data_IF_866380858245
#
_entry.id   IF_866380858245
#
_cell.length_a   1.000
_cell.length_b   1.000
_cell.length_c   1.000
_cell.angle_alpha   90.00
_cell.angle_beta   90.00
_cell.angle_gamma   90.00
#
_symmetry.space_group_name_H-M   'P 1'
#
loop_
_entity.id
_entity.type
_entity.pdbx_description
1 polymer ?
#
# COMPACT_ATOMS: atom_id res chain seq x y z
N UNK A 1 25.66 24.83 -5.25
CA UNK A 1 24.47 25.24 -4.64
C UNK A 1 23.62 25.60 -5.08
N UNK A 2 22.66 24.89 -5.66
CA UNK A 2 21.62 24.90 -6.55
C UNK A 2 21.07 26.21 -6.24
N UNK A 3 20.88 26.81 -7.20
CA UNK A 3 20.08 28.56 -7.10
C UNK A 3 19.04 27.98 -7.39
N UNK A 4 18.29 28.94 -6.46
CA UNK A 4 16.74 28.88 -6.26
C UNK A 4 16.28 27.60 -4.74
N UNK A 5 16.88 26.70 -4.02
CA UNK A 5 16.22 25.65 -3.42
C UNK A 5 15.82 26.89 -1.80
N UNK A 6 16.50 27.56 -1.58
CA UNK A 6 16.08 28.27 -0.17
C UNK A 6 14.21 28.92 -0.90
N UNK A 7 14.49 29.34 -1.94
CA UNK A 7 12.86 30.28 -2.15
C UNK A 7 11.43 28.81 -2.78
N UNK A 8 12.63 27.72 -3.17
CA UNK A 8 11.66 26.51 -3.13
C UNK A 8 11.24 26.37 -1.50
N UNK A 9 12.04 26.34 -0.31
CA UNK A 9 11.82 26.28 0.66
C UNK A 9 10.88 26.83 1.32
N UNK A 10 11.07 28.65 0.49
CA UNK A 10 10.38 29.69 1.18
C UNK A 10 9.00 29.26 0.93
N UNK A 11 8.82 28.70 -0.24
CA UNK A 11 7.62 28.47 -0.87
C UNK A 11 6.63 27.91 -0.22
N UNK A 12 6.99 26.11 0.25
CA UNK A 12 6.76 25.08 0.87
C UNK A 12 6.21 25.55 2.19
N UNK A 13 7.04 26.47 3.11
CA UNK A 13 6.58 26.64 4.28
C UNK A 13 5.84 27.62 4.20
N UNK A 14 5.30 28.63 3.34
CA UNK A 14 4.90 29.55 3.36
C UNK A 14 2.96 29.37 2.85
N UNK A 15 3.11 27.89 1.89
CA UNK A 15 1.80 27.67 1.17
C UNK A 15 0.85 27.09 2.36
N UNK A 16 -0.29 28.05 2.21
CA UNK A 16 -1.47 27.67 3.26
C UNK A 16 -2.40 26.19 3.13
N UNK A 17 -1.87 26.11 1.59
CA UNK A 17 -3.02 24.67 1.01
C UNK A 17 -2.49 23.23 1.44
N UNK A 18 -0.97 23.38 1.86
CA UNK A 18 -0.54 22.11 2.65
C UNK A 18 -0.64 21.49 3.96
N UNK A 19 -1.50 20.79 4.04
CA UNK A 19 -1.34 19.91 5.65
C UNK A 19 0.37 19.33 6.32
N UNK A 20 0.26 19.78 7.29
CA UNK A 20 1.51 19.01 8.30
C UNK A 20 2.16 18.14 7.43
N UNK A 21 1.49 16.86 7.52
CA UNK A 21 2.42 15.99 6.42
C UNK A 21 2.94 16.34 4.97
N UNK A 22 1.83 16.62 4.56
CA UNK A 22 2.21 17.60 3.01
C UNK A 22 3.66 17.96 3.07
N UNK A 23 3.39 19.09 3.82
CA UNK A 23 4.36 20.18 4.23
C UNK A 23 5.73 19.32 4.16
N UNK A 24 6.01 18.58 5.44
CA UNK A 24 7.16 17.69 5.36
C UNK A 24 7.58 16.72 4.39
N UNK A 25 6.59 16.13 3.87
CA UNK A 25 6.97 15.23 2.47
C UNK A 25 7.59 16.28 1.38
N UNK A 26 7.03 17.26 1.07
CA UNK A 26 7.26 18.56 0.28
C UNK A 26 8.85 18.82 0.67
N UNK A 27 9.03 19.46 1.68
CA UNK A 27 10.53 19.53 2.16
C UNK A 27 11.53 18.39 1.87
N UNK A 28 11.24 17.32 2.23
CA UNK A 28 11.76 15.90 2.55
C UNK A 28 12.25 16.12 1.15
N UNK A 29 11.11 16.16 0.10
CA UNK A 29 11.48 15.86 -1.55
C UNK A 29 12.45 17.27 -2.23
N UNK A 30 12.24 18.37 -1.73
CA UNK A 30 13.25 19.29 -2.14
C UNK A 30 14.84 18.84 -1.41
N UNK A 31 14.96 18.45 -0.23
CA UNK A 31 16.25 18.35 0.05
C UNK A 31 16.60 17.04 -0.35
N UNK A 32 15.70 15.74 -0.90
CA UNK A 32 15.85 14.68 -1.65
C UNK A 32 16.19 15.29 -3.34
N UNK A 33 16.21 16.45 -3.69
CA UNK A 33 16.59 16.72 -4.94
C UNK A 33 17.84 17.63 -4.96
N UNK A 34 18.01 18.08 -3.85
CA UNK A 34 19.55 18.71 -3.94
C UNK A 34 20.84 18.37 -3.81
N UNK A 35 21.18 16.61 -3.76
CA UNK A 35 21.72 15.89 -4.58
C UNK A 35 21.94 15.49 -6.19
N UNK A 36 22.81 15.24 -6.71
CA UNK A 36 22.57 14.66 -7.68
C UNK A 36 23.70 13.36 -8.00
N UNK A 37 23.37 12.40 -7.64
CA UNK A 37 24.55 11.55 -7.34
C UNK A 37 24.68 10.85 -8.67
N UNK A 38 23.68 11.07 -9.51
CA UNK A 38 24.04 9.97 -10.81
C UNK A 38 24.02 10.97 -12.32
N UNK A 39 25.44 11.82 -12.77
CA UNK A 39 25.70 12.12 -13.40
C UNK A 39 25.08 11.68 -14.95
N UNK A 40 24.43 12.29 -15.55
CA UNK A 40 23.40 11.76 -17.19
C UNK A 40 24.68 12.33 -18.32
N UNK A 41 25.09 11.04 -18.95
CA UNK A 41 25.40 11.75 -20.37
C UNK A 41 24.65 12.42 -21.09
N UNK A 42 25.38 13.37 -22.28
CA UNK A 42 24.83 14.42 -22.99
C UNK A 42 23.58 14.07 -23.45
N UNK A 43 23.56 12.86 -24.27
CA UNK A 43 22.77 12.09 -24.86
C UNK A 43 21.65 11.61 -23.85
N UNK A 44 21.69 11.06 -22.60
CA UNK A 44 20.75 10.92 -21.87
C UNK A 44 19.93 12.32 -21.21
N UNK A 45 20.78 13.37 -20.58
CA UNK A 45 20.29 14.56 -20.66
C UNK A 45 19.08 15.10 -21.62
N UNK A 46 19.59 15.04 -22.89
CA UNK A 46 18.97 15.01 -24.17
C UNK A 46 17.46 14.98 -23.69
N UNK A 47 17.45 13.74 -23.61
CA UNK A 47 15.88 13.04 -23.06
C UNK A 47 15.18 13.22 -22.15
N UNK A 48 16.46 13.54 -20.99
CA UNK A 48 15.65 14.16 -19.53
C UNK A 48 14.62 15.19 -19.92
N UNK A 49 15.98 16.26 -20.39
CA UNK A 49 15.21 17.65 -20.91
C UNK A 49 13.70 17.75 -21.33
N UNK A 50 13.33 16.71 -22.41
CA UNK A 50 11.86 16.68 -23.12
C UNK A 50 11.43 15.61 -22.56
N UNK A 51 11.21 15.45 -21.32
CA UNK A 51 10.48 14.27 -20.69
C UNK A 51 10.18 12.89 -21.54
N UNK A 52 11.61 12.04 -22.41
CA UNK A 52 11.26 11.42 -22.77
C UNK A 52 11.56 10.03 -22.23
N UNK A 53 12.26 10.24 -20.81
CA UNK A 53 12.94 9.70 -20.04
C UNK A 53 12.98 10.43 -18.57
N UNK A 54 12.28 9.40 -17.63
CA UNK A 54 11.89 10.66 -16.15
C UNK A 54 12.24 9.46 -14.78
N UNK A 55 12.37 9.93 -13.82
CA UNK A 55 12.65 9.20 -13.00
C UNK A 55 11.37 8.66 -11.79
N UNK A 56 10.44 9.32 -13.14
CA UNK A 56 8.86 8.71 -12.28
C UNK A 56 8.92 9.89 -10.88
N UNK A 57 9.25 11.00 -11.27
CA UNK A 57 9.50 11.99 -9.84
C UNK A 57 9.79 11.44 -8.61
N UNK A 58 10.03 10.55 -8.82
CA UNK A 58 10.97 9.92 -7.42
C UNK A 58 11.99 10.79 -6.36
N UNK A 59 12.43 11.42 -7.13
CA UNK A 59 13.44 12.43 -6.89
C UNK A 59 15.05 11.82 -7.08
N UNK A 60 15.76 13.09 -6.94
CA UNK A 60 17.58 12.54 -7.75
C UNK A 60 17.93 11.62 -6.53
N UNK A 61 17.69 11.42 -5.25
CA UNK A 61 18.76 10.64 -3.97
C UNK A 61 18.11 10.03 -3.62
N UNK A 62 16.80 9.13 -3.54
CA UNK A 62 15.70 8.82 -2.66
C UNK A 62 16.06 8.02 -1.47
N UNK A 63 15.44 8.48 -0.53
CA UNK A 63 16.04 8.32 0.95
C UNK A 63 14.95 6.99 1.44
N UNK A 64 13.86 6.61 0.56
CA UNK A 64 13.00 5.56 0.97
C UNK A 64 12.73 5.24 -0.35
N UNK A 65 12.80 3.43 0.01
CA UNK A 65 12.53 2.64 -0.94
C UNK A 65 10.94 2.64 -1.76
N UNK A 66 10.81 2.43 -2.73
CA UNK A 66 9.44 2.80 -3.87
C UNK A 66 8.62 1.90 -3.21
N UNK A 67 8.65 0.53 -3.26
CA UNK A 67 8.14 -0.52 -2.65
C UNK A 67 8.62 -1.25 -1.35
N UNK A 68 8.01 -1.36 0.13
CA UNK A 68 8.15 -2.05 0.94
C UNK A 68 6.73 -3.07 0.96
N UNK A 69 6.77 -4.54 0.95
CA UNK A 69 5.97 -5.62 1.29
C UNK A 69 6.46 -6.08 2.63
N UNK A 70 5.69 -5.57 3.59
CA UNK A 70 6.11 -6.58 5.01
C UNK A 70 5.18 -7.76 4.90
N UNK A 71 5.82 -8.88 5.69
CA UNK A 71 5.13 -9.87 5.88
C UNK A 71 4.41 -10.02 7.17
N UNK A 72 3.01 -9.73 6.45
CA UNK A 72 1.92 -8.82 7.71
C UNK A 72 1.51 -10.71 8.54
N UNK A 73 1.63 -11.80 7.79
CA UNK A 73 1.40 -12.89 8.25
C UNK A 73 2.24 -12.94 9.76
N UNK A 74 3.71 -13.09 9.33
CA UNK A 74 5.10 -13.22 10.38
C UNK A 74 4.10 -12.25 11.37
N UNK A 75 4.18 -10.92 11.23
CA UNK A 75 3.97 -10.09 12.27
C UNK A 75 2.18 -10.56 13.28
N UNK A 76 0.70 -10.66 12.43
CA UNK A 76 0.28 -11.26 13.25
C UNK A 76 0.48 -12.42 13.90
N UNK A 77 1.58 -13.33 13.99
CA UNK A 77 1.88 -14.78 14.58
C UNK A 77 2.64 -14.27 15.69
N UNK A 78 3.75 -12.84 15.60
CA UNK A 78 4.46 -13.09 16.38
C UNK A 78 4.91 -11.65 17.44
N UNK A 79 3.79 -10.86 16.61
CA UNK A 79 3.45 -9.19 17.11
C UNK A 79 4.97 -8.49 16.46
N UNK A 80 5.57 -7.39 17.55
CA UNK A 80 6.46 -6.91 17.40
C UNK A 80 7.64 -6.25 18.42
N UNK A 81 8.38 -7.21 19.55
CA UNK A 81 9.24 -6.75 20.56
C UNK A 81 9.52 -5.26 20.18
N UNK A 82 10.18 -4.72 19.01
CA UNK A 82 10.09 -2.75 18.87
C UNK A 82 8.93 -1.87 18.90
N UNK A 83 8.17 -2.34 18.64
CA UNK A 83 6.57 -1.80 18.63
C UNK A 83 6.02 -2.32 20.44
N UNK A 84 6.50 -3.20 20.92
CA UNK A 84 6.15 -3.82 22.30
C UNK A 84 4.81 -4.23 21.90
N UNK A 85 4.32 -4.57 20.69
CA UNK A 85 2.77 -5.21 20.02
C UNK A 85 3.08 -6.85 20.21
N UNK A 86 2.29 -7.26 21.15
CA UNK A 86 1.85 -8.60 21.25
C UNK A 86 1.05 -9.40 20.04
N UNK A 87 1.54 -10.44 19.70
CA UNK A 87 0.44 -11.19 18.56
C UNK A 87 -0.94 -11.06 19.03
N UNK A 88 -2.17 -10.60 18.22
CA UNK A 88 -3.62 -9.71 18.51
C UNK A 88 -4.34 -11.13 18.84
N UNK A 89 -5.28 -10.94 20.13
CA UNK A 89 -6.06 -11.97 20.35
C UNK A 89 -7.35 -11.98 19.96
N UNK A 90 -7.98 -11.05 19.48
CA UNK A 90 -9.01 -10.35 19.39
C UNK A 90 -8.85 -9.73 17.85
N UNK A 91 -10.07 -9.32 17.13
CA UNK A 91 -10.36 -8.66 16.19
C UNK A 91 -10.03 -7.27 16.53
N UNK A 92 -10.12 -6.67 17.18
CA UNK A 92 -9.63 -5.35 17.79
C UNK A 92 -8.27 -4.72 18.08
N UNK A 93 -7.35 -6.10 18.47
CA UNK A 93 -5.89 -5.89 18.62
C UNK A 93 -5.46 -6.72 17.16
N UNK A 94 -6.02 -7.10 16.60
CA UNK A 94 -5.76 -7.30 15.02
C UNK A 94 -5.72 -5.90 14.15
N UNK A 95 -6.79 -5.66 14.18
CA UNK A 95 -6.99 -4.04 13.26
C UNK A 95 -5.99 -2.67 13.98
N UNK A 96 -5.98 -2.56 15.14
CA UNK A 96 -5.16 -1.36 15.83
C UNK A 96 -3.73 -2.11 15.56
N UNK A 97 -3.04 -3.36 15.36
CA UNK A 97 -1.70 -3.71 15.77
C UNK A 97 -1.10 -3.65 14.01
N UNK A 98 -2.25 -3.57 12.98
CA UNK A 98 -2.15 -3.49 11.84
C UNK A 98 -1.91 -1.90 11.55
N UNK A 99 -2.79 -1.18 11.66
CA UNK A 99 -3.05 -0.02 11.99
C UNK A 99 -1.48 0.69 12.53
N UNK A 100 -1.06 0.57 13.80
CA UNK A 100 0.53 1.01 14.69
C UNK A 100 1.04 0.71 13.15
N UNK A 101 1.54 -0.68 12.76
CA UNK A 101 2.31 -1.09 11.89
C UNK A 101 2.57 -0.11 10.72
N UNK A 102 1.36 -0.17 9.95
CA UNK A 102 1.27 0.90 8.81
C UNK A 102 1.91 1.64 8.80
N UNK A 103 1.58 2.73 10.03
CA UNK A 103 2.77 4.00 10.46
C UNK A 103 3.99 3.83 10.01
N UNK A 104 4.44 2.73 10.42
CA UNK A 104 6.40 2.74 10.37
C UNK A 104 6.19 1.76 8.92
N UNK A 105 5.83 2.06 8.16
CA UNK A 105 6.28 1.14 6.69
C UNK A 105 6.27 2.20 5.59
N UNK A 106 7.77 2.16 5.24
CA UNK A 106 7.92 3.26 4.63
C UNK A 106 8.08 3.08 2.60
N UNK A 107 7.50 4.18 1.98
CA UNK A 107 7.40 3.88 0.47
C UNK A 107 7.51 5.17 -0.01
N UNK A 108 7.87 5.02 -1.46
CA UNK A 108 7.30 6.59 -2.12
C UNK A 108 5.95 6.91 -1.78
N UNK A 109 4.86 6.96 -1.33
CA UNK A 109 3.89 7.64 -0.74
C UNK A 109 3.83 8.13 1.15
N UNK A 110 5.43 7.65 1.65
CA UNK A 110 5.66 8.28 3.03
C UNK A 110 4.47 7.32 3.58
N UNK A 111 4.22 5.92 3.34
CA UNK A 111 3.20 5.05 3.83
C UNK A 111 3.34 3.97 3.31
N UNK A 112 2.20 2.95 3.65
CA UNK A 112 2.24 1.86 3.19
C UNK A 112 1.73 1.23 1.93
N UNK A 113 2.42 1.44 0.98
CA UNK A 113 1.94 0.58 -0.60
C UNK A 113 1.33 -0.25 -0.48
N UNK A 114 1.46 -1.29 0.14
CA UNK A 114 0.61 -2.89 0.57
C UNK A 114 0.48 -2.93 1.87
N UNK A 115 -0.88 -3.24 2.26
CA UNK A 115 -1.32 -3.25 3.43
C UNK A 115 -1.61 -5.07 3.67
N UNK A 116 -1.27 -6.04 3.12
CA UNK A 116 -1.47 -7.18 3.39
C UNK A 116 -2.58 -7.77 2.79
N UNK A 117 -3.08 -9.20 2.71
CA UNK A 117 -3.95 -9.81 2.26
C UNK A 117 -4.88 -9.89 3.51
N UNK A 118 -5.67 -8.61 3.76
CA UNK A 118 -6.66 -8.08 5.03
C UNK A 118 -7.44 -9.28 5.13
N UNK A 119 -8.18 -10.09 4.23
CA UNK A 119 -9.26 -10.79 4.64
C UNK A 119 -8.93 -12.04 5.31
N UNK A 120 -7.66 -12.74 4.55
CA UNK A 120 -6.71 -13.70 5.53
C UNK A 120 -6.54 -13.31 6.93
N UNK A 121 -5.70 -12.24 7.07
CA UNK A 121 -5.01 -11.67 8.28
C UNK A 121 -6.40 -11.36 9.50
N UNK A 122 -7.47 -10.75 8.92
CA UNK A 122 -8.40 -10.71 9.75
C UNK A 122 -9.72 -11.88 9.90
N UNK A 123 -9.41 -12.74 9.19
CA UNK A 123 -10.56 -13.64 9.08
C UNK A 123 -10.43 -14.82 10.75
N UNK A 124 -9.08 -15.27 11.17
CA UNK A 124 -8.81 -15.85 12.34
C UNK A 124 -9.18 -15.12 13.62
N UNK A 125 -10.23 -13.88 13.67
CA UNK A 125 -10.64 -12.79 14.69
C UNK A 125 -11.57 -13.43 14.35
N UNK A 126 -12.31 -13.24 13.36
CA UNK A 126 -13.78 -13.46 13.40
C UNK A 126 -14.79 -14.36 14.25
N UNK A 127 -15.08 -13.97 14.95
CA UNK A 127 -15.94 -15.02 15.99
C UNK A 127 -17.30 -14.35 15.99
N UNK A 128 -17.71 -12.83 16.32
CA UNK A 128 -19.28 -12.38 15.88
C UNK A 128 -18.63 -11.62 14.70
N UNK A 129 -19.82 -11.77 13.55
CA UNK A 129 -19.89 -11.15 12.32
C UNK A 129 -20.19 -9.71 12.24
N UNK A 130 -21.40 -8.98 13.89
CA UNK A 130 -21.99 -8.11 13.64
C UNK A 130 -20.59 -7.22 14.45
N UNK A 131 -19.64 -7.78 15.04
CA UNK A 131 -18.45 -7.23 15.91
C UNK A 131 -17.48 -7.09 15.01
N UNK A 132 -16.94 -7.58 14.20
CA UNK A 132 -16.22 -8.03 13.21
C UNK A 132 -16.48 -6.95 11.79
N UNK A 133 -17.62 -6.94 10.81
CA UNK A 133 -18.22 -6.06 10.39
C UNK A 133 -17.84 -4.43 11.14
N UNK A 134 -18.03 -4.26 12.55
CA UNK A 134 -17.88 -2.94 13.14
C UNK A 134 -16.39 -2.79 12.96
N UNK A 135 -15.44 -3.87 13.39
CA UNK A 135 -13.62 -3.60 13.56
C UNK A 135 -13.32 -3.15 12.22
N UNK A 136 -14.05 -4.31 10.87
CA UNK A 136 -13.22 -3.64 9.83
C UNK A 136 -13.86 -2.78 9.32
N UNK A 137 -14.95 -2.22 9.31
CA UNK A 137 -15.70 -0.98 9.36
C UNK A 137 -14.90 0.21 9.78
N UNK A 138 -14.47 0.22 10.83
CA UNK A 138 -13.35 1.04 11.86
C UNK A 138 -12.17 1.53 10.91
N UNK A 139 -11.35 0.15 10.64
CA UNK A 139 -9.95 -0.27 10.07
C UNK A 139 -10.10 0.45 8.38
N UNK A 140 -11.20 0.40 7.51
CA UNK A 140 -11.09 0.92 6.36
C UNK A 140 -11.49 1.85 6.30
N UNK A 141 -11.89 2.87 7.13
CA UNK A 141 -12.16 4.02 7.62
C UNK A 141 -10.53 4.49 8.36
N UNK A 142 -10.11 4.05 8.83
CA UNK A 142 -8.49 4.34 9.35
C UNK A 142 -7.60 5.19 7.95
N UNK A 143 -7.50 3.68 7.42
CA UNK A 143 -6.82 3.70 6.19
C UNK A 143 -7.33 4.57 5.00
N UNK A 144 -8.79 4.73 4.84
CA UNK A 144 -8.76 6.02 3.86
C UNK A 144 -8.60 6.93 4.31
N UNK A 145 -8.51 7.75 5.47
CA UNK A 145 -8.45 9.03 6.02
C UNK A 145 -7.23 8.97 6.33
N UNK A 146 -5.93 8.21 6.29
CA UNK A 146 -4.76 8.40 6.99
C UNK A 146 -3.52 7.99 5.85
N UNK A 147 -3.61 7.25 4.90
CA UNK A 147 -3.07 6.73 4.11
C UNK A 147 -3.40 7.68 2.54
N UNK A 148 -4.87 7.65 2.42
CA UNK A 148 -5.77 8.70 1.57
C UNK A 148 -4.78 8.77 0.19
N UNK A 149 -4.03 7.73 -0.40
CA UNK A 149 -3.37 7.95 -1.88
C UNK A 149 -3.49 6.37 -2.42
N UNK A 150 -3.30 6.39 -4.00
CA UNK A 150 -3.83 5.58 -4.98
C UNK A 150 -3.27 4.53 -4.75
N UNK A 151 -1.91 4.32 -4.39
CA UNK A 151 -1.18 3.15 -4.05
C UNK A 151 -1.21 2.40 -2.84
N UNK A 152 -1.68 3.19 -1.95
CA UNK A 152 -2.22 2.14 -1.13
C UNK A 152 -3.03 0.85 -1.48
N UNK A 153 -2.47 -0.55 -1.37
CA UNK A 153 -2.86 -1.88 -2.27
C UNK A 153 -3.18 -2.89 -0.87
N UNK A 154 -4.22 -3.43 -1.03
CA UNK A 154 -4.96 -4.67 0.09
C UNK A 154 -5.18 -5.58 -1.10
N UNK A 155 -4.73 -7.48 -0.78
CA UNK A 155 -4.99 -8.10 -1.60
C UNK A 155 -6.27 -9.13 -0.93
N UNK A 156 -6.88 -9.72 -1.12
CA UNK A 156 -8.03 -10.44 -0.85
C UNK A 156 -7.83 -11.82 -1.59
N UNK A 157 -8.32 -12.88 -0.95
CA UNK A 157 -8.57 -14.43 -1.54
C UNK A 157 -7.16 -15.15 -1.45
N UNK A 158 -7.06 -15.90 -1.61
CA UNK A 158 -8.12 -16.88 -3.17
C UNK A 158 -9.27 -17.06 -2.39
N UNK A 159 -9.48 -17.73 -1.10
CA UNK A 159 -10.47 -18.46 -0.50
C UNK A 159 -11.39 -17.51 -0.33
N UNK A 160 -12.73 -18.21 0.19
CA UNK A 160 -13.91 -17.50 0.66
C UNK A 160 -13.88 -17.17 2.16
N UNK A 161 -13.55 -16.29 2.64
CA UNK A 161 -13.19 -15.79 3.78
C UNK A 161 -14.57 -15.07 4.42
N UNK A 162 -15.05 -15.20 5.79
CA UNK A 162 -15.71 -14.37 5.96
C UNK A 162 -15.38 -12.97 6.17
N UNK A 163 -13.81 -12.58 6.59
CA UNK A 163 -13.77 -11.18 6.60
C UNK A 163 -13.82 -10.53 5.44
N UNK A 164 -13.22 -11.82 3.89
CA UNK A 164 -13.38 -10.82 2.76
C UNK A 164 -14.69 -10.85 2.51
N UNK A 165 -15.26 -11.49 2.64
CA UNK A 165 -17.10 -10.94 2.31
C UNK A 165 -17.49 -9.76 2.87
N UNK A 166 -17.01 -9.71 4.47
CA UNK A 166 -16.97 -8.31 4.94
C UNK A 166 -16.39 -7.15 4.37
N UNK A 167 -15.56 -7.37 4.15
CA UNK A 167 -14.69 -6.50 3.18
C UNK A 167 -15.17 -5.63 1.87
N UNK A 168 -15.64 -7.23 1.19
CA UNK A 168 -16.05 -6.15 -0.28
C UNK A 168 -17.75 -5.70 0.03
N UNK A 169 -18.55 -6.33 1.20
CA UNK A 169 -19.62 -5.68 1.69
C UNK A 169 -19.72 -3.92 1.62
N UNK A 170 -18.47 -4.05 3.25
CA UNK A 170 -18.59 -2.54 3.37
C UNK A 170 -17.09 -1.58 2.54
N UNK A 171 -17.05 -2.19 1.75
CA UNK A 171 -15.98 -1.30 0.42
C UNK A 171 -17.47 -1.11 -0.46
N UNK A 172 -18.42 -1.78 -1.03
CA UNK A 172 -19.62 -1.31 -1.84
C UNK A 172 -20.67 -0.30 -1.26
N UNK A 173 -20.33 -0.54 0.02
CA UNK A 173 -21.50 0.41 0.79
C UNK A 173 -20.94 1.44 0.69
N UNK A 174 -19.17 1.87 1.15
CA UNK A 174 -18.92 3.20 1.26
C UNK A 174 -18.24 3.67 0.40
N UNK A 175 -17.66 3.01 -0.38
CA UNK A 175 -17.21 3.72 -2.15
C UNK A 175 -16.14 4.69 -1.46
N UNK A 176 -15.20 4.01 -0.89
CA UNK A 176 -14.20 4.99 -0.49
C UNK A 176 -13.13 4.58 -1.66
N UNK A 177 -12.19 5.68 -2.02
CA UNK A 177 -10.93 4.98 -3.19
C UNK A 177 -10.08 4.44 -2.47
N UNK A 178 -9.63 4.62 -1.29
CA UNK A 178 -8.44 3.69 -0.63
C UNK A 178 -8.71 2.82 0.97
N UNK A 179 -8.39 1.43 0.59
CA UNK A 179 -7.26 0.91 -0.50
C UNK A 179 -7.52 0.77 -1.50
N UNK A 180 -6.87 0.71 -2.55
CA UNK A 180 -7.18 0.25 -3.58
C UNK A 180 -7.23 -1.30 -3.48
N UNK A 181 -7.41 -2.32 -4.24
CA UNK A 181 -8.32 -4.00 -3.97
C UNK A 181 -7.92 -4.58 -5.16
N UNK A 182 -7.17 -5.98 -5.21
CA UNK A 182 -7.30 -6.96 -5.76
C UNK A 182 -7.18 -8.14 -5.31
N UNK A 183 -8.42 -9.29 -5.84
CA UNK A 183 -8.78 -10.32 -5.92
C UNK A 183 -7.84 -11.15 -6.36
N UNK A 184 -7.29 -11.82 -5.94
CA UNK A 184 -6.37 -12.96 -5.81
C UNK A 184 -7.10 -14.53 -6.64
N UNK A 185 -7.30 -14.55 -7.45
CA UNK A 185 -8.29 -15.25 -8.07
C UNK A 185 -7.38 -16.70 -8.64
N UNK A 186 -8.01 -17.78 -8.57
CA UNK A 186 -7.73 -19.45 -9.03
C UNK A 186 -8.57 -20.29 -8.44
N UNK A 187 -8.57 -21.86 -8.51
CA UNK A 187 -9.51 -22.80 -8.51
C UNK A 187 -10.34 -22.41 -6.77
N UNK A 188 -9.72 -22.23 -6.04
CA UNK A 188 -10.27 -22.42 -4.47
C UNK A 188 -11.15 -21.04 -4.49
N UNK A 189 -11.31 -19.80 -5.67
CA UNK A 189 -12.20 -18.82 -5.93
C UNK A 189 -13.42 -19.38 -6.01
N UNK A 190 -14.55 -19.34 -5.16
CA UNK A 190 -15.88 -19.66 -5.47
C UNK A 190 -16.72 -19.01 -6.25
N UNK A 191 -17.71 -19.25 -7.05
CA UNK A 191 -17.98 -18.46 -7.92
C UNK A 191 -19.28 -17.68 -7.04
N UNK A 192 -19.40 -17.63 -5.87
CA UNK A 192 -20.46 -16.82 -4.83
C UNK A 192 -19.30 -15.47 -4.51
N UNK A 193 -18.17 -15.95 -4.16
CA UNK A 193 -17.53 -14.91 -4.13
C UNK A 193 -16.95 -14.44 -4.79
N UNK A 194 -16.16 -14.69 -5.69
CA UNK A 194 -16.29 -14.17 -6.97
C UNK A 194 -17.17 -13.20 -7.74
N UNK A 195 -18.45 -13.51 -7.60
CA UNK A 195 -20.20 -13.08 -7.96
C UNK A 195 -19.05 -11.75 -7.27
N UNK A 196 -19.69 -11.95 -5.81
CA UNK A 196 -19.54 -10.90 -5.36
C UNK A 196 -18.59 -10.01 -4.88
N UNK A 197 -16.99 -10.20 -5.47
CA UNK A 197 -16.00 -9.14 -5.64
C UNK A 197 -16.45 -8.40 -7.36
N UNK A 198 -17.29 -9.28 -8.59
CA UNK A 198 -17.91 -8.56 -9.30
C UNK A 198 -18.72 -7.85 -9.46
N UNK A 199 -19.97 -7.59 -8.26
CA UNK A 199 -20.34 -6.85 -7.94
C UNK A 199 -20.52 -5.65 -7.14
N UNK A 200 -19.44 -5.80 -6.55
CA UNK A 200 -18.30 -4.68 -5.52
C UNK A 200 -17.67 -3.82 -6.65
N UNK A 201 -17.20 -4.52 -7.59
CA UNK A 201 -16.24 -4.12 -8.87
C UNK A 201 -17.05 -2.84 -10.00
N UNK A 202 -18.63 -3.47 -9.58
CA UNK A 202 -19.26 -2.94 -10.59
C UNK A 202 -19.40 -1.33 -10.05
N UNK A 203 -19.22 -1.10 -8.75
CA UNK A 203 -20.02 0.04 -8.14
C UNK A 203 -18.95 0.52 -7.29
N UNK A 204 -17.31 0.52 -7.35
CA UNK A 204 -16.26 1.02 -6.95
C UNK A 204 -15.09 0.33 -7.65
N UNK A 205 -15.32 0.02 -8.69
CA UNK A 205 -13.81 0.02 -9.71
C UNK A 205 -13.13 -1.08 -9.00
N UNK A 206 -13.57 -1.34 -7.91
CA UNK A 206 -12.20 -2.43 -7.29
C UNK A 206 -13.19 -3.54 -6.67
N UNK A 207 -12.55 -5.02 -6.03
CA UNK A 207 -11.46 -5.19 -6.40
C UNK A 207 -10.81 -5.63 -8.26
N UNK A 208 -9.75 -5.20 -8.52
CA UNK A 208 -8.87 -5.94 -9.39
C UNK A 208 -8.71 -7.36 -9.65
N UNK A 209 -9.03 -8.14 -10.47
CA UNK A 209 -8.90 -9.74 -10.50
C UNK A 209 -7.07 -9.90 -10.83
N UNK A 210 -6.66 -10.49 -10.47
CA UNK A 210 -5.34 -11.13 -10.31
C UNK A 210 -5.59 -12.59 -10.95
N UNK A 211 -4.69 -12.97 -11.95
CA UNK A 211 -4.27 -14.05 -12.42
C UNK A 211 -3.60 -15.08 -11.54
N UNK A 212 -4.02 -15.63 -10.49
CA UNK A 212 -2.72 -16.51 -9.58
C UNK A 212 -1.73 -17.43 -10.12
N UNK A 213 -2.35 -18.39 -11.48
CA UNK A 213 -1.15 -19.27 -11.93
C UNK A 213 -0.34 -18.25 -12.74
N UNK A 214 -0.46 -17.43 -13.29
CA UNK A 214 0.64 -16.64 -14.15
C UNK A 214 1.22 -16.02 -13.12
N UNK A 215 1.39 -15.17 -12.00
CA UNK A 215 1.72 -14.67 -11.51
C UNK A 215 2.63 -15.52 -10.36
N UNK A 216 2.14 -16.86 -9.55
CA UNK A 216 2.58 -17.80 -8.91
C UNK A 216 3.47 -18.43 -10.26
N UNK A 217 3.89 -18.75 -11.40
CA UNK A 217 5.21 -19.64 -12.03
C UNK A 217 6.19 -18.86 -12.49
N UNK A 218 5.93 -16.94 -12.20
CA UNK A 218 6.77 -16.04 -12.05
C UNK A 218 7.84 -15.65 -10.69
N UNK A 219 6.91 -15.72 -10.30
CA UNK A 219 7.29 -15.07 -8.35
C UNK A 219 7.30 -16.13 -7.12
N UNK A 220 7.04 -17.48 -7.78
CA UNK A 220 6.27 -18.33 -6.52
C UNK A 220 5.22 -17.88 -5.76
N UNK A 221 4.49 -18.25 -4.73
CA UNK A 221 3.42 -18.42 -4.19
C UNK A 221 3.48 -17.61 -3.23
N UNK A 222 4.66 -16.47 -2.83
CA UNK A 222 4.43 -15.71 -1.53
C UNK A 222 4.83 -14.19 -2.60
N UNK A 223 4.05 -14.02 -3.09
CA UNK A 223 3.67 -12.74 -4.04
C UNK A 223 2.49 -11.98 -3.23
N UNK A 224 2.57 -10.55 -3.95
CA UNK A 224 1.16 -9.55 -3.60
C UNK A 224 0.79 -8.66 -4.48
N UNK A 225 -0.16 -8.12 -4.86
CA UNK A 225 -0.09 -6.39 -5.73
C UNK A 225 0.49 -5.61 -5.23
N UNK A 226 0.82 -4.78 -5.25
CA UNK A 226 1.44 -3.36 -4.61
C UNK A 226 0.81 -2.56 -5.88
N UNK A 227 0.58 -1.08 -5.34
CA UNK A 227 0.44 0.42 -6.25
C UNK A 227 -0.88 -0.13 -7.08
N UNK A 228 -0.72 -0.62 -8.33
CA UNK A 228 -1.78 -0.59 -9.35
C UNK A 228 -1.61 -1.80 -9.89
N UNK A 229 -0.73 -2.78 -10.13
CA UNK A 229 -0.44 -3.91 -10.79
C UNK A 229 0.97 -4.83 -10.80
N UNK A 230 1.68 -4.36 -9.93
CA UNK A 230 3.26 -4.68 -9.89
C UNK A 230 3.12 -6.02 -8.76
N UNK A 231 3.16 -7.01 -9.14
CA UNK A 231 3.73 -7.95 -8.59
C UNK A 231 5.39 -8.34 -7.55
N UNK A 232 5.42 -8.27 -6.29
CA UNK A 232 6.04 -8.42 -5.80
C UNK A 232 6.66 -9.43 -4.74
N UNK A 233 7.38 -9.87 -4.29
CA UNK A 233 8.05 -10.97 -3.18
C UNK A 233 7.85 -10.44 -2.10
N UNK A 234 6.63 -11.31 -1.01
CA UNK A 234 6.60 -10.58 0.24
C UNK A 234 7.91 -10.68 1.15
N UNK A 235 8.04 -9.89 1.89
CA UNK A 235 9.61 -9.80 2.67
C UNK A 235 10.19 -8.93 1.81
N UNK A 236 10.01 -8.53 0.77
CA UNK A 236 11.09 -7.79 -0.15
C UNK A 236 10.61 -6.49 -0.16
N UNK A 237 11.50 -5.79 -0.98
CA UNK A 237 11.16 -4.52 -1.52
C UNK A 237 11.47 -3.95 -3.18
N UNK A 238 10.63 -3.18 -3.70
CA UNK A 238 10.85 -2.80 -4.70
C UNK A 238 11.41 -1.65 -4.72
N UNK A 239 13.06 -1.44 -5.11
CA UNK A 239 13.99 -0.36 -5.14
C UNK A 239 15.37 -1.08 -5.57
N UNK A 240 15.67 -0.43 -6.90
CA UNK A 240 16.69 -0.98 -7.01
C UNK A 240 17.97 -0.83 -6.43
N UNK A 241 18.45 -1.95 -6.20
CA UNK A 241 19.41 -2.71 -5.82
C UNK A 241 19.28 -3.77 -5.37
N UNK A 242 19.96 -5.09 -6.42
CA UNK A 242 20.13 -6.33 -5.83
C UNK A 242 20.65 -6.91 -4.85
N UNK A 243 20.41 -7.87 -4.25
CA UNK A 243 20.78 -8.61 -3.01
C UNK A 243 22.73 -8.52 -2.49
#
# INVERSE_FOLDING_TARGET
MTQGIEEIIKGILADPKLTYPQRLTALAGAAENTPDPVPLSREAQWFADRDIVFDMGEGNAPYRPRYVLPDYDKFMRQGSRFLMLDPPGDIWDAVSNLLILYRHVPSVIAGPVYIGHIDRLLDPFVKDEEEARHAIRIFLTHVDRTISDSFCHADIGPYDTKAGRIILELSAQMQRPVPNMSLIYNEHTTDEFACKAIETGLVTAKPSFVNDAMYTADWGREYAIVSCYNALPIGGGGGGGGP
#
